data_IF_351132496077
#
_entry.id   IF_351132496077
#
_cell.length_a   1.000
_cell.length_b   1.000
_cell.length_c   1.000
_cell.angle_alpha   90.00
_cell.angle_beta   90.00
_cell.angle_gamma   90.00
#
_symmetry.space_group_name_H-M   'P 1'
#
loop_
_entity.id
_entity.type
_entity.pdbx_description
1 polymer ?
#
# COMPACT_ATOMS: atom_id res chain seq x y z
N UNK A 1 -11.27 2.92 -2.63
CA UNK A 1 -9.94 3.34 -3.09
C UNK A 1 -9.70 4.21 -4.46
N UNK A 2 -10.26 3.31 -5.59
CA UNK A 2 -10.35 4.15 -6.92
C UNK A 2 -10.75 5.67 -7.19
N UNK A 3 -11.79 5.99 -6.00
CA UNK A 3 -12.65 7.02 -6.34
C UNK A 3 -11.93 8.35 -5.71
N UNK A 4 -11.61 8.10 -4.15
CA UNK A 4 -10.65 8.90 -3.46
C UNK A 4 -9.39 9.16 -3.57
N UNK A 5 -8.20 8.42 -4.98
CA UNK A 5 -7.33 8.66 -5.24
C UNK A 5 -7.43 9.55 -6.97
N UNK A 6 -8.66 9.21 -7.45
CA UNK A 6 -9.26 9.81 -8.66
C UNK A 6 -9.52 11.48 -8.24
N UNK A 7 -10.31 11.31 -7.12
CA UNK A 7 -10.70 12.81 -6.70
C UNK A 7 -10.03 13.75 -5.92
N UNK A 8 -9.28 13.20 -5.51
CA UNK A 8 -7.78 14.18 -5.06
C UNK A 8 -6.82 14.19 -6.18
N UNK A 9 -6.58 13.74 -7.57
CA UNK A 9 -5.67 13.47 -8.34
C UNK A 9 -6.21 14.92 -9.25
N UNK A 10 -7.53 14.76 -9.99
CA UNK A 10 -8.37 15.98 -10.30
C UNK A 10 -8.69 16.76 -9.82
N UNK A 11 -8.49 16.95 -8.32
CA UNK A 11 -8.23 17.98 -7.73
C UNK A 11 -7.24 19.03 -7.59
N UNK A 12 -5.95 18.34 -7.90
CA UNK A 12 -4.70 19.25 -8.31
C UNK A 12 -4.76 19.15 -9.84
N UNK A 13 -5.10 18.44 -10.15
CA UNK A 13 -4.64 18.23 -11.92
C UNK A 13 -5.10 20.02 -12.29
N UNK A 14 -6.32 20.77 -11.42
CA UNK A 14 -6.46 21.78 -11.92
C UNK A 14 -5.94 22.99 -11.26
N UNK A 15 -5.37 22.76 -10.21
CA UNK A 15 -4.27 23.62 -9.49
C UNK A 15 -3.25 24.03 -10.20
N UNK A 16 -2.82 25.50 -10.46
CA UNK A 16 -1.61 25.92 -10.57
C UNK A 16 -0.41 25.52 -10.37
N UNK A 17 0.27 24.79 -11.08
CA UNK A 17 1.95 24.05 -10.37
C UNK A 17 2.65 25.03 -9.73
N UNK A 18 3.64 25.14 -8.73
CA UNK A 18 4.90 25.89 -8.29
C UNK A 18 5.97 25.67 -9.81
N UNK A 19 6.55 26.46 -9.78
CA UNK A 19 7.49 26.75 -10.98
C UNK A 19 8.56 26.01 -10.54
N UNK A 20 8.75 24.91 -11.71
CA UNK A 20 10.13 23.99 -11.64
C UNK A 20 11.04 24.48 -11.17
N UNK A 21 11.91 23.82 -9.68
CA UNK A 21 13.03 24.60 -9.41
C UNK A 21 14.57 24.52 -9.88
N UNK A 22 15.18 25.44 -9.97
CA UNK A 22 15.96 25.29 -10.62
C UNK A 22 17.02 24.52 -10.11
N UNK A 23 18.09 24.18 -10.88
CA UNK A 23 18.88 23.58 -10.63
C UNK A 23 20.37 23.68 -9.07
N UNK A 24 19.72 25.07 -9.34
CA UNK A 24 20.84 25.87 -8.21
C UNK A 24 20.05 25.87 -6.96
N UNK A 25 18.66 25.70 -6.59
CA UNK A 25 18.20 25.66 -5.58
C UNK A 25 18.56 24.32 -4.87
N UNK A 26 18.73 24.48 -3.21
CA UNK A 26 19.00 23.40 -2.31
C UNK A 26 17.04 23.57 -1.83
N UNK A 27 17.24 21.83 -2.42
CA UNK A 27 15.58 21.16 -1.86
C UNK A 27 15.19 21.78 -0.66
N UNK A 28 13.69 21.92 -0.53
CA UNK A 28 13.25 22.48 1.17
C UNK A 28 13.42 21.27 2.17
N UNK A 29 13.63 21.07 3.29
CA UNK A 29 13.53 19.43 4.03
C UNK A 29 12.12 19.03 4.02
N UNK A 30 10.83 20.20 4.03
CA UNK A 30 9.66 19.18 3.40
C UNK A 30 9.11 18.13 1.86
N UNK A 31 10.28 18.58 1.58
CA UNK A 31 10.51 17.85 0.09
C UNK A 31 11.55 16.61 0.04
N UNK A 32 13.02 16.76 1.06
CA UNK A 32 13.15 15.48 1.31
C UNK A 32 12.78 14.80 1.97
N UNK A 33 11.92 15.31 2.91
CA UNK A 33 11.57 14.22 4.23
C UNK A 33 10.43 13.46 3.10
N UNK A 34 9.64 14.28 2.36
CA UNK A 34 8.39 13.93 1.51
C UNK A 34 9.27 12.30 0.59
N UNK A 35 10.13 12.78 0.13
CA UNK A 35 10.95 11.85 -1.34
C UNK A 35 11.53 10.46 -0.26
N UNK A 36 11.77 10.87 0.93
CA UNK A 36 11.63 9.60 2.50
C UNK A 36 10.87 8.45 2.14
N UNK A 37 9.68 9.38 2.73
CA UNK A 37 8.17 8.45 3.34
C UNK A 37 7.73 7.89 1.75
N UNK A 38 7.98 8.43 0.60
CA UNK A 38 7.18 7.92 -0.88
C UNK A 38 8.37 6.54 -0.92
N UNK A 39 9.85 6.84 -0.46
CA UNK A 39 10.17 5.52 -0.50
C UNK A 39 10.33 4.83 0.08
N UNK A 40 10.05 4.55 1.34
CA UNK A 40 9.14 3.53 2.60
C UNK A 40 8.27 2.94 2.53
N UNK A 41 7.27 3.33 1.44
CA UNK A 41 6.08 3.18 1.27
C UNK A 41 5.77 2.26 0.17
N UNK A 42 6.65 3.14 -1.08
CA UNK A 42 6.13 2.81 -2.52
C UNK A 42 7.84 2.02 -3.30
N UNK A 43 8.46 2.14 -2.38
CA UNK A 43 10.16 2.01 -3.17
C UNK A 43 10.48 3.56 -3.60
N UNK A 44 12.05 3.28 -4.35
CA UNK A 44 12.38 3.84 -4.83
C UNK A 44 12.23 4.36 -6.64
N UNK A 45 11.63 3.24 -6.94
CA UNK A 45 11.10 3.40 -8.66
C UNK A 45 10.01 4.37 -8.75
N UNK A 46 9.33 4.48 -7.77
CA UNK A 46 8.04 5.25 -7.71
C UNK A 46 8.18 6.45 -7.41
N UNK A 47 9.46 7.03 -6.59
CA UNK A 47 10.20 8.10 -6.58
C UNK A 47 10.56 8.54 -7.76
N UNK A 48 11.31 8.21 -8.68
CA UNK A 48 11.91 8.16 -9.70
C UNK A 48 10.70 8.53 -10.45
N UNK A 49 9.64 7.56 -10.53
CA UNK A 49 8.38 7.75 -11.74
C UNK A 49 7.71 8.93 -11.22
N UNK A 50 7.63 9.58 -10.13
CA UNK A 50 7.19 10.91 -9.35
C UNK A 50 7.82 12.00 -9.51
N UNK A 51 9.58 11.87 -9.75
CA UNK A 51 10.46 13.01 -10.44
C UNK A 51 11.15 13.50 -11.92
N UNK A 52 10.52 12.28 -12.66
CA UNK A 52 11.19 12.29 -14.26
C UNK A 52 10.89 13.48 -14.42
N UNK A 53 11.54 14.50 -15.38
CA UNK A 53 11.12 15.61 -15.99
C UNK A 53 10.47 15.18 -17.42
N UNK A 54 10.01 13.96 -17.50
CA UNK A 54 9.67 13.55 -19.12
C UNK A 54 8.01 13.92 -18.87
N UNK A 55 7.55 14.11 -17.36
CA UNK A 55 6.14 14.91 -16.80
C UNK A 55 6.39 16.12 -17.36
N UNK A 56 7.04 16.58 -17.25
CA UNK A 56 6.82 18.29 -17.52
C UNK A 56 6.61 18.47 -19.15
N UNK A 57 6.99 17.94 -19.88
CA UNK A 57 6.69 18.29 -21.59
C UNK A 57 5.55 17.39 -21.92
N UNK A 58 4.79 16.74 -21.38
CA UNK A 58 3.48 16.05 -22.00
C UNK A 58 2.19 16.47 -20.78
N UNK A 59 1.75 17.37 -20.58
CA UNK A 59 1.42 18.55 -19.98
C UNK A 59 -0.48 18.22 -20.50
N UNK A 60 -1.11 17.09 -21.21
CA UNK A 60 -2.04 16.91 -21.21
C UNK A 60 -2.95 15.50 -20.88
N UNK A 61 -2.07 14.91 -20.02
CA UNK A 61 -2.33 13.58 -19.46
C UNK A 61 -1.55 12.07 -18.60
N UNK A 62 -0.48 12.79 -19.20
CA UNK A 62 0.41 11.46 -18.50
C UNK A 62 0.75 11.50 -17.20
N UNK A 63 0.68 13.02 -16.18
CA UNK A 63 1.41 13.38 -14.84
C UNK A 63 0.19 13.00 -13.97
N UNK A 64 -1.48 13.23 -14.19
CA UNK A 64 -2.77 12.69 -13.18
C UNK A 64 -1.96 10.67 -13.57
N UNK A 65 -1.37 10.28 -14.17
CA UNK A 65 -1.45 8.84 -14.01
C UNK A 65 -0.96 7.67 -13.37
N UNK A 66 0.63 8.87 -12.81
CA UNK A 66 1.71 8.32 -12.22
C UNK A 66 1.53 8.93 -10.82
N UNK A 67 0.36 10.09 -10.11
CA UNK A 67 0.07 10.46 -9.10
C UNK A 67 -1.09 9.81 -8.53
N UNK A 68 -1.94 9.55 -9.62
CA UNK A 68 -3.36 8.51 -8.93
C UNK A 68 -2.85 7.42 -8.57
N UNK A 69 -1.88 6.53 -9.53
CA UNK A 69 -1.43 5.42 -9.59
C UNK A 69 -0.38 5.51 -8.20
N UNK A 70 0.37 6.51 -7.37
CA UNK A 70 1.01 6.22 -5.86
C UNK A 70 -0.30 6.33 -5.19
N UNK A 71 -1.29 7.42 -5.28
CA UNK A 71 -2.19 7.36 -4.18
C UNK A 71 -2.87 6.52 -4.33
N UNK A 72 -3.54 5.54 -5.01
CA UNK A 72 -3.99 4.19 -5.08
C UNK A 72 -2.68 3.27 -4.45
N UNK A 73 -1.75 2.99 -4.90
CA UNK A 73 -0.55 2.36 -4.26
C UNK A 73 -0.43 2.23 -2.64
N UNK A 74 -0.33 3.51 -1.83
CA UNK A 74 0.24 4.05 -1.10
C UNK A 74 -1.05 3.85 0.14
N UNK A 75 -2.87 4.27 -0.40
CA UNK A 75 -3.92 3.19 0.38
C UNK A 75 -3.99 1.27 0.14
N UNK A 76 -3.29 0.87 -0.55
CA UNK A 76 -3.51 -0.75 -0.68
C UNK A 76 -2.53 -0.87 0.39
N UNK A 77 -1.00 -0.26 0.14
CA UNK A 77 -0.28 -0.16 1.41
C UNK A 77 -0.99 -0.73 2.97
N UNK A 78 -1.55 0.87 3.36
CA UNK A 78 -1.93 1.27 4.27
C UNK A 78 -2.80 0.28 4.94
N UNK A 79 -4.15 0.10 4.01
CA UNK A 79 -5.13 -0.72 4.52
C UNK A 79 -4.50 -2.11 4.40
N UNK A 80 -3.33 -2.84 3.44
CA UNK A 80 -2.74 -3.72 3.85
C UNK A 80 -2.18 -3.94 5.27
N UNK A 81 -1.53 -3.43 5.75
CA UNK A 81 -0.25 -2.82 7.44
C UNK A 81 -2.13 -2.95 8.08
N UNK A 82 -3.01 -2.25 8.34
CA UNK A 82 -4.29 -1.78 9.15
C UNK A 82 -5.09 -3.42 8.75
N UNK A 83 -5.24 -3.96 7.98
CA UNK A 83 -5.85 -5.66 8.07
C UNK A 83 -4.56 -6.49 8.42
N UNK A 84 -3.62 -6.62 8.50
CA UNK A 84 -2.74 -7.42 9.32
C UNK A 84 -2.09 -7.22 10.37
N UNK A 85 -2.22 -6.01 10.85
CA UNK A 85 -1.22 -5.82 12.22
C UNK A 85 -2.42 -6.32 13.51
N UNK A 86 -1.49 -6.48 14.68
CA UNK A 86 -2.10 -7.19 15.89
C UNK A 86 -2.48 -5.58 16.72
N UNK A 87 -1.19 -4.21 16.81
CA UNK A 87 -1.15 -3.43 17.57
C UNK A 87 -0.93 -2.04 16.55
N UNK A 88 -1.78 -0.83 16.46
CA UNK A 88 -0.87 -0.09 15.91
C UNK A 88 -0.54 1.45 16.96
N UNK A 89 -0.19 1.70 17.72
CA UNK A 89 0.52 2.31 18.60
C UNK A 89 1.71 2.07 18.69
N UNK A 90 2.02 0.81 19.06
CA UNK A 90 3.47 0.85 19.32
C UNK A 90 4.51 -0.65 18.30
N UNK A 91 5.41 -0.48 17.55
CA UNK A 91 5.85 -1.14 16.89
C UNK A 91 7.04 -2.22 17.36
N UNK A 92 7.04 -2.35 18.85
CA UNK A 92 7.73 -3.54 19.24
C UNK A 92 6.80 -4.10 19.91
N UNK A 93 5.63 -4.34 20.01
CA UNK A 93 4.63 -4.82 20.52
C UNK A 93 4.05 -5.53 19.83
N UNK A 94 3.36 -4.40 18.65
CA UNK A 94 3.27 -5.52 17.10
C UNK A 94 4.01 -6.24 16.29
N UNK A 95 5.59 -6.23 16.62
CA UNK A 95 6.57 -7.06 16.21
C UNK A 95 6.21 -8.55 17.34
N UNK A 96 6.68 -8.02 18.80
CA UNK A 96 6.40 -9.28 19.94
C UNK A 96 5.15 -10.01 19.17
N UNK A 97 3.90 -9.56 19.56
CA UNK A 97 2.91 -10.36 18.96
C UNK A 97 2.21 -11.12 17.61
N UNK A 98 3.04 -10.62 16.19
CA UNK A 98 3.40 -11.20 15.17
C UNK A 98 4.34 -12.50 15.83
N UNK A 99 5.40 -12.11 16.12
CA UNK A 99 5.86 -13.48 16.39
C UNK A 99 5.42 -14.37 17.14
N UNK A 100 4.90 -14.02 18.17
CA UNK A 100 3.96 -15.47 19.38
C UNK A 100 3.35 -16.24 18.30
N UNK A 101 2.47 -14.84 17.69
CA UNK A 101 1.39 -15.89 17.39
C UNK A 101 1.87 -17.00 15.51
N UNK A 102 3.28 -16.40 14.89
CA UNK A 102 4.02 -17.07 14.28
C UNK A 102 4.23 -18.91 14.89
N UNK A 103 4.81 -18.65 16.28
CA UNK A 103 5.07 -19.99 16.90
C UNK A 103 4.02 -20.77 17.47
N UNK A 104 3.04 -20.02 17.63
CA UNK A 104 2.10 -20.86 18.03
C UNK A 104 1.34 -21.67 16.94
N UNK A 105 0.99 -20.71 15.46
CA UNK A 105 0.75 -21.18 14.47
C UNK A 105 1.12 -22.45 13.65
N UNK A 106 3.09 -22.27 13.99
CA UNK A 106 4.19 -23.49 13.75
C UNK A 106 3.47 -24.45 14.47
N UNK A 107 3.26 -24.46 15.96
CA UNK A 107 3.29 -25.88 16.66
C UNK A 107 2.06 -26.30 16.88
N UNK A 108 1.47 -25.34 16.88
CA UNK A 108 -0.78 -25.75 17.80
C UNK A 108 -1.36 -26.51 15.84
N UNK A 109 -2.42 -26.81 16.08
CA UNK A 109 -3.26 -27.27 15.46
C UNK A 109 -4.24 -26.40 15.57
N UNK A 110 -4.67 -26.29 13.76
CA UNK A 110 -5.42 -24.95 13.59
C UNK A 110 -6.85 -24.02 14.30
N UNK A 111 -7.20 -25.08 14.97
CA UNK A 111 -8.06 -24.61 15.37
C UNK A 111 -7.80 -23.66 16.90
N UNK A 112 -6.36 -24.45 17.78
CA UNK A 112 -5.64 -23.93 18.79
C UNK A 112 -5.27 -22.57 18.22
N UNK A 113 -4.47 -22.67 17.29
CA UNK A 113 -3.74 -21.37 17.07
C UNK A 113 -4.95 -20.23 16.47
N UNK A 114 -5.80 -20.58 15.58
CA UNK A 114 -7.01 -20.03 15.39
C UNK A 114 -7.76 -19.15 16.78
N UNK A 115 -7.63 -20.07 17.53
CA UNK A 115 -8.90 -19.40 18.88
C UNK A 115 -7.62 -18.73 19.54
N UNK A 116 -6.77 -18.44 20.28
CA UNK A 116 -5.22 -18.13 20.38
C UNK A 116 -5.44 -16.91 20.15
N UNK A 117 -5.07 -16.70 18.19
CA UNK A 117 -5.50 -15.69 17.97
C UNK A 117 -6.90 -14.60 17.69
N UNK A 118 -8.05 -14.98 17.85
CA UNK A 118 -9.34 -14.28 18.06
C UNK A 118 -9.11 -13.76 19.26
N UNK A 119 -8.72 -14.79 20.83
CA UNK A 119 -9.29 -14.61 21.88
C UNK A 119 -7.69 -13.11 22.13
N UNK A 120 -6.52 -13.40 22.04
CA UNK A 120 -5.58 -12.36 22.10
C UNK A 120 -6.28 -10.61 21.38
N UNK A 121 -6.61 -11.04 20.24
CA UNK A 121 -6.85 -9.71 19.17
C UNK A 121 -8.53 -9.07 20.40
N UNK A 122 -9.30 -9.84 20.44
CA UNK A 122 -10.71 -9.52 21.24
C UNK A 122 -9.92 -8.47 22.74
N UNK A 123 -9.10 -9.41 22.98
CA UNK A 123 -8.50 -8.79 24.41
C UNK A 123 -7.80 -7.68 24.19
N UNK A 124 -6.62 -7.45 23.28
CA UNK A 124 -5.48 -6.46 23.10
C UNK A 124 -6.52 -5.18 22.74
N UNK A 125 -8.04 -5.49 21.71
CA UNK A 125 -8.74 -4.12 21.29
C UNK A 125 -8.87 -3.52 23.00
N UNK A 126 -9.64 -4.69 23.46
CA UNK A 126 -10.32 -3.75 24.74
C UNK A 126 -9.57 -2.83 25.61
N UNK A 127 -8.11 -2.94 26.07
CA UNK A 127 -6.87 -2.42 26.42
C UNK A 127 -6.89 -0.89 25.95
N UNK A 128 -7.06 -0.75 24.43
CA UNK A 128 -6.59 0.14 24.04
C UNK A 128 -7.85 1.12 24.70
N UNK A 129 -7.73 2.08 25.71
CA UNK A 129 -8.52 3.01 26.29
C UNK A 129 -9.52 3.78 25.01
N UNK A 130 -8.99 4.12 23.81
CA UNK A 130 -9.08 5.05 22.93
C UNK A 130 -8.35 4.49 21.31
N UNK A 131 -9.15 4.33 20.09
CA UNK A 131 -8.57 3.92 19.01
C UNK A 131 -7.71 5.26 18.31
N UNK A 132 -6.93 4.71 17.94
CA UNK A 132 -5.86 5.95 17.24
C UNK A 132 -6.79 6.27 15.71
N UNK A 133 -6.40 7.32 15.87
CA UNK A 133 -7.01 8.35 14.48
C UNK A 133 -6.33 8.02 13.36
N UNK A 134 -6.19 6.59 12.21
CA UNK A 134 -5.06 6.36 11.61
C UNK A 134 -5.13 7.26 10.09
N UNK A 135 -6.55 8.13 10.28
CA UNK A 135 -6.47 8.29 8.92
C UNK A 135 -5.67 9.77 8.81
N UNK A 136 -5.12 10.39 9.71
CA UNK A 136 -3.56 11.15 9.34
C UNK A 136 -2.33 10.62 9.04
N UNK A 137 -2.27 9.27 9.05
CA UNK A 137 -0.79 9.19 8.41
C UNK A 137 -0.80 8.41 7.19
N UNK A 138 -2.58 8.52 6.59
CA UNK A 138 -2.56 8.31 4.96
C UNK A 138 -3.02 9.59 5.06
N UNK A 139 -3.22 10.13 5.09
CA UNK A 139 -3.59 11.88 4.66
C UNK A 139 -1.74 12.11 4.31
N UNK A 140 -0.63 12.02 5.28
CA UNK A 140 0.76 12.53 5.59
C UNK A 140 1.34 11.62 4.28
N UNK A 141 1.10 10.39 3.96
CA UNK A 141 1.45 9.50 2.87
C UNK A 141 1.13 10.49 1.35
N UNK A 142 -0.22 10.97 1.23
CA UNK A 142 -0.68 12.18 0.16
C UNK A 142 0.00 13.34 0.02
N UNK A 143 0.06 13.83 1.27
CA UNK A 143 0.72 14.84 1.33
C UNK A 143 2.51 14.48 0.88
N UNK A 144 2.74 13.53 1.20
CA UNK A 144 4.42 13.03 0.38
C UNK A 144 4.52 12.58 -1.17
N UNK A 145 3.31 12.07 -1.52
CA UNK A 145 3.22 11.19 -2.66
C UNK A 145 3.17 12.83 -3.88
N UNK A 146 2.34 14.00 -3.38
CA UNK A 146 1.99 15.45 -4.23
C UNK A 146 3.38 16.03 -4.15
N UNK A 147 4.16 16.53 -3.04
CA UNK A 147 5.32 17.36 -2.91
C UNK A 147 6.11 16.68 -4.03
N UNK A 148 6.41 14.88 -3.14
CA UNK A 148 7.27 14.54 -4.41
C UNK A 148 7.42 14.94 -5.40
N UNK A 149 5.82 15.05 -6.45
CA UNK A 149 5.56 14.62 -7.74
C UNK A 149 5.51 16.79 -8.28
N UNK A 150 5.73 17.34 -7.54
CA UNK A 150 6.22 18.85 -7.33
C UNK A 150 4.74 19.21 -7.80
N UNK A 151 3.66 19.36 -7.34
CA UNK A 151 2.31 19.33 -7.31
C UNK A 151 1.75 20.67 -6.52
N UNK A 152 2.66 20.88 -5.20
CA UNK A 152 2.74 21.83 -4.09
C UNK A 152 4.20 21.87 -3.54
N UNK A 153 4.56 23.06 -2.72
CA UNK A 153 5.33 23.07 -2.01
C UNK A 153 5.29 23.38 -0.51
N UNK A 154 4.22 23.56 0.22
CA UNK A 154 4.01 23.64 1.30
C UNK A 154 2.93 22.57 2.06
N UNK A 155 3.45 21.68 2.96
CA UNK A 155 2.99 20.56 3.97
C UNK A 155 2.11 20.90 4.54
N UNK A 156 2.39 21.69 5.38
CA UNK A 156 1.40 22.12 6.31
C UNK A 156 0.20 22.83 5.59
N UNK A 157 -0.26 23.54 4.74
CA UNK A 157 -1.14 23.75 3.98
C UNK A 157 -2.10 22.65 3.16
N UNK A 158 -0.94 21.95 2.90
CA UNK A 158 -1.86 20.58 1.84
C UNK A 158 -2.41 19.39 2.86
N UNK A 159 -1.75 20.05 4.36
CA UNK A 159 -1.69 18.22 4.87
C UNK A 159 -3.51 18.97 5.73
N UNK A 160 -3.44 20.23 5.39
CA UNK A 160 -4.76 20.94 6.34
C UNK A 160 -5.80 20.66 5.33
N UNK A 161 -5.98 20.74 4.27
CA UNK A 161 -6.52 21.17 2.88
C UNK A 161 -7.39 19.46 3.02
N UNK A 162 -6.19 18.61 2.93
CA UNK A 162 -6.26 16.80 2.41
C UNK A 162 -7.23 16.61 3.75
N UNK A 163 -7.01 16.41 5.03
CA UNK A 163 -7.29 16.60 6.01
C UNK A 163 -8.92 16.80 6.03
N UNK A 164 -9.42 18.62 5.30
CA UNK A 164 -10.91 18.94 5.23
C UNK A 164 -11.54 18.72 4.45
N UNK A 165 -10.76 18.53 3.21
CA UNK A 165 -11.35 17.90 1.80
C UNK A 165 -11.87 16.72 2.12
N UNK A 166 -10.93 15.56 2.27
CA UNK A 166 -10.81 14.13 2.06
C UNK A 166 -10.89 13.28 3.62
N UNK A 167 -10.36 13.59 4.60
CA UNK A 167 -10.80 13.16 5.97
C UNK A 167 -11.60 12.04 6.27
N UNK A 168 -12.84 12.76 5.81
CA UNK A 168 -14.27 11.50 6.17
C UNK A 168 -14.20 10.28 4.93
N UNK A 169 -13.61 10.64 3.74
CA UNK A 169 -13.52 9.62 2.67
C UNK A 169 -12.32 8.89 3.00
N UNK A 170 -11.11 9.25 3.44
CA UNK A 170 -10.27 8.44 3.77
C UNK A 170 -10.29 7.52 4.83
N UNK A 171 -11.24 8.12 5.90
CA UNK A 171 -11.68 7.54 7.36
C UNK A 171 -12.84 6.11 6.82
N UNK A 172 -13.89 6.80 5.89
CA UNK A 172 -14.36 5.67 5.70
C UNK A 172 -13.87 4.33 4.60
N UNK A 173 -12.47 4.33 4.12
CA UNK A 173 -12.14 3.39 3.62
C UNK A 173 -10.90 2.38 4.75
N UNK A 174 -10.64 3.41 6.43
CA UNK A 174 -9.85 3.18 7.10
C UNK A 174 -10.98 2.12 7.88
N UNK A 175 -11.56 2.95 8.19
CA UNK A 175 -12.93 1.55 8.57
C UNK A 175 -13.22 0.58 8.46
N UNK A 176 -13.26 0.35 7.01
CA UNK A 176 -13.63 -0.81 6.44
C UNK A 176 -12.25 -1.75 6.38
N UNK A 177 -11.04 -1.14 6.52
CA UNK A 177 -10.03 -2.01 6.38
C UNK A 177 -9.55 -2.63 8.09
N UNK A 178 -10.37 -1.65 9.34
CA UNK A 178 -10.32 -2.25 10.76
C UNK A 178 -11.21 -3.25 10.65
N UNK A 179 -12.38 -3.04 10.34
CA UNK A 179 -13.46 -4.01 9.85
C UNK A 179 -13.40 -5.35 9.39
N UNK A 180 -12.44 -5.56 8.38
CA UNK A 180 -11.73 -6.63 7.82
C UNK A 180 -10.78 -7.61 9.30
N UNK A 181 -10.21 -6.37 9.56
CA UNK A 181 -9.03 -6.66 10.06
C UNK A 181 -9.68 -7.76 11.52
N UNK A 182 -10.68 -6.94 12.20
CA UNK A 182 -11.36 -7.29 12.99
C UNK A 182 -12.07 -8.92 12.53
N UNK A 183 -12.62 -8.84 11.60
CA UNK A 183 -13.84 -10.13 11.13
C UNK A 183 -12.94 -11.46 10.79
N UNK A 184 -11.40 -11.26 9.92
CA UNK A 184 -10.17 -12.08 10.26
C UNK A 184 -9.80 -12.79 11.81
N UNK A 185 -9.09 -11.30 12.07
CA UNK A 185 -8.82 -11.72 13.15
C UNK A 185 -9.21 -12.72 14.15
N UNK A 186 -11.06 -12.53 14.46
CA UNK A 186 -11.52 -12.53 15.76
C UNK A 186 -12.88 -13.58 15.73
N UNK A 187 -12.97 -13.66 14.01
CA UNK A 187 -14.68 -14.09 14.16
C UNK A 187 -14.14 -15.79 12.74
N UNK A 188 -13.00 -15.59 12.52
CA UNK A 188 -12.51 -16.80 11.79
C UNK A 188 -11.48 -17.46 12.28
N UNK A 189 -11.25 -18.85 12.58
CA UNK A 189 -10.79 -19.69 13.53
C UNK A 189 -10.32 -21.22 12.72
N UNK A 190 -11.26 -21.64 11.75
CA UNK A 190 -11.10 -22.90 10.80
C UNK A 190 -9.68 -22.40 9.66
N UNK A 191 -9.46 -21.70 9.82
CA UNK A 191 -8.57 -20.95 8.50
C UNK A 191 -7.72 -19.70 8.90
N UNK A 192 -6.77 -19.61 8.23
CA UNK A 192 -6.12 -18.15 8.52
C UNK A 192 -6.16 -17.47 6.81
N UNK A 193 -7.60 -16.23 7.39
CA UNK A 193 -7.46 -15.61 5.86
C UNK A 193 -6.22 -14.68 6.29
N UNK A 194 -5.40 -14.19 5.11
CA UNK A 194 -4.80 -13.38 4.83
C UNK A 194 -4.25 -12.07 3.44
N UNK A 195 -4.79 -10.73 3.85
CA UNK A 195 -4.83 -9.81 2.86
C UNK A 195 -3.52 -10.25 2.18
N UNK A 196 -3.78 -10.20 0.99
CA UNK A 196 -2.33 -10.44 -0.14
C UNK A 196 -2.03 -8.92 -0.71
N UNK A 197 -0.73 -8.22 -0.24
CA UNK A 197 -0.35 -7.55 -0.66
C UNK A 197 1.20 -7.81 -1.52
N UNK A 198 1.34 -7.58 -2.86
CA UNK A 198 2.90 -7.76 -3.28
C UNK A 198 3.97 -6.48 -3.34
N UNK A 199 4.95 -6.44 -3.06
CA UNK A 199 5.88 -6.03 -2.87
C UNK A 199 6.42 -5.42 -3.84
N UNK A 200 6.65 -4.17 -4.20
CA UNK A 200 7.94 -4.07 -5.25
C UNK A 200 9.03 -4.84 -5.20
N UNK A 201 9.46 -4.98 -6.57
CA UNK A 201 10.05 -5.45 -7.19
C UNK A 201 9.82 -7.19 -7.00
N UNK A 202 9.32 -7.69 -6.61
CA UNK A 202 8.51 -8.69 -6.61
C UNK A 202 8.00 -9.31 -7.79
N UNK A 203 8.77 -10.59 -8.60
CA UNK A 203 8.94 -11.16 -10.09
C UNK A 203 7.22 -11.52 -10.12
N UNK A 204 6.90 -11.05 -11.17
CA UNK A 204 5.20 -11.43 -11.92
C UNK A 204 5.19 -12.78 -11.90
N UNK A 205 3.37 -13.56 -11.22
CA UNK A 205 3.40 -14.55 -11.53
C UNK A 205 2.33 -14.25 -11.83
N UNK A 206 1.43 -14.71 -13.18
CA UNK A 206 0.04 -14.52 -13.38
C UNK A 206 -0.85 -16.18 -12.56
N UNK A 207 -0.08 -16.77 -12.23
CA UNK A 207 -0.74 -17.53 -11.29
C UNK A 207 -1.50 -17.03 -10.17
N UNK A 208 -0.69 -15.98 -9.15
CA UNK A 208 -1.06 -15.23 -7.92
C UNK A 208 -1.70 -13.86 -8.38
N UNK A 209 -1.17 -13.06 -9.32
CA UNK A 209 -1.55 -11.89 -9.30
C UNK A 209 -2.32 -11.89 -10.55
N UNK A 210 -2.82 -10.21 -10.81
CA UNK A 210 -3.56 -9.81 -12.20
C UNK A 210 -2.89 -8.47 -12.19
N UNK A 211 -3.05 -8.19 -13.65
CA UNK A 211 -2.03 -7.19 -14.17
C UNK A 211 -2.93 -6.10 -14.34
N UNK A 212 -3.08 -4.95 -13.54
CA UNK A 212 -4.19 -3.75 -13.74
C UNK A 212 -4.33 -2.60 -15.09
N UNK A 213 -5.34 -2.25 -15.51
CA UNK A 213 -5.51 -1.76 -16.62
C UNK A 213 -4.28 -0.31 -17.12
N UNK A 214 -3.91 -0.08 -15.64
CA UNK A 214 -2.72 1.28 -15.59
C UNK A 214 -1.29 0.88 -15.78
N UNK A 215 -1.05 -0.50 -16.16
CA UNK A 215 0.09 -1.27 -16.22
C UNK A 215 0.27 -2.09 -17.71
N UNK A 216 -0.77 -2.20 -18.48
CA UNK A 216 -1.05 -3.36 -19.39
C UNK A 216 -0.40 -2.61 -20.59
N UNK A 217 0.55 -2.79 -21.15
CA UNK A 217 1.43 -2.44 -22.69
C UNK A 217 0.77 -3.44 -23.37
N UNK A 218 0.88 -2.52 -24.63
CA UNK A 218 0.14 -2.35 -26.25
C UNK A 218 1.17 -3.97 -26.59
N UNK A 219 1.97 -4.01 -26.20
CA UNK A 219 2.92 -4.60 -26.91
C UNK A 219 3.21 -5.89 -26.44
N UNK A 220 3.91 -7.02 -27.61
CA UNK A 220 3.64 -8.81 -27.34
C UNK A 220 4.78 -8.56 -26.60
N UNK A 221 4.96 -9.50 -25.43
CA UNK A 221 6.64 -9.65 -24.74
C UNK A 221 7.16 -10.68 -26.12
N UNK A 222 8.28 -10.41 -25.69
CA UNK A 222 9.81 -10.59 -26.53
C UNK A 222 10.07 -12.13 -25.85
N UNK A 223 9.92 -12.92 -26.75
CA UNK A 223 10.92 -14.19 -25.82
C UNK A 223 12.38 -13.67 -25.55
N UNK A 224 12.91 -13.77 -24.74
CA UNK A 224 14.09 -13.99 -23.94
C UNK A 224 14.22 -12.54 -23.01
N UNK A 225 13.21 -12.02 -22.34
CA UNK A 225 13.03 -10.73 -21.83
C UNK A 225 13.34 -11.08 -20.14
N UNK A 226 13.73 -10.29 -19.31
CA UNK A 226 13.90 -10.13 -18.08
C UNK A 226 12.52 -10.53 -17.61
N UNK A 227 12.40 -11.62 -16.00
CA UNK A 227 11.22 -11.78 -15.73
C UNK A 227 10.31 -10.15 -15.12
N UNK A 228 9.24 -9.61 -15.60
CA UNK A 228 8.45 -8.45 -15.51
C UNK A 228 8.60 -8.48 -14.13
N UNK A 229 9.10 -7.23 -13.26
CA UNK A 229 8.93 -7.51 -11.90
C UNK A 229 7.89 -5.88 -11.32
N UNK A 230 6.93 -6.30 -9.74
CA UNK A 230 5.44 -5.43 -9.89
C UNK A 230 6.61 -4.33 -9.35
N UNK A 231 5.90 -3.13 -9.75
CA UNK A 231 6.25 -1.84 -9.61
C UNK A 231 5.43 -1.06 -8.13
N UNK A 232 4.38 -1.58 -8.34
CA UNK A 232 3.24 -1.24 -6.89
C UNK A 232 1.91 -2.34 -6.66
N UNK A 233 1.24 -2.35 -5.73
CA UNK A 233 0.34 -3.17 -5.45
C UNK A 233 -0.76 -1.96 -5.47
N UNK A 234 -2.11 -1.87 -6.23
CA UNK A 234 -3.37 -1.08 -6.47
C UNK A 234 -4.78 -1.19 -5.64
N UNK A 235 -4.69 -2.59 -5.69
CA UNK A 235 -5.48 -3.36 -5.00
C UNK A 235 -5.12 -4.41 -4.41
N UNK A 236 -5.69 -4.36 -3.05
CA UNK A 236 -5.24 -6.12 -2.31
C UNK A 236 -6.30 -7.38 -2.96
N UNK A 237 -4.95 -8.35 -2.99
CA UNK A 237 -6.11 -9.22 -2.99
C UNK A 237 -5.93 -10.34 -1.61
N UNK A 238 -6.33 -11.35 -1.31
CA UNK A 238 -6.95 -12.43 -0.10
C UNK A 238 -6.16 -13.68 0.02
N UNK A 239 -5.69 -14.31 0.32
CA UNK A 239 -5.17 -15.87 0.64
C UNK A 239 -5.61 -16.07 1.82
N UNK A 240 -6.25 -17.45 1.84
CA UNK A 240 -6.32 -18.52 2.63
C UNK A 240 -5.43 -19.37 2.61
N UNK A 241 -4.87 -19.68 4.43
CA UNK A 241 -4.11 -20.88 4.64
C UNK A 241 -4.53 -21.99 5.50
N UNK A 242 -4.25 -23.02 5.23
CA UNK A 242 -5.07 -23.83 6.42
C UNK A 242 -3.86 -24.68 6.73
N UNK A 243 -3.48 -25.52 7.55
CA UNK A 243 -2.32 -26.02 8.49
C UNK A 243 -3.01 -27.68 8.26
N UNK A 244 -1.57 -28.58 7.04
CA UNK A 244 -1.98 -29.46 7.05
C UNK A 244 -2.23 -30.14 8.13
N UNK A 245 -3.02 -31.61 8.33
CA UNK A 245 -3.52 -32.21 9.52
C UNK A 245 -2.12 -33.13 9.38
N UNK A 246 -1.47 -33.13 10.90
CA UNK A 246 -0.48 -33.69 10.94
C UNK A 246 1.03 -33.65 10.55
N UNK A 247 1.53 -32.73 10.26
CA UNK A 247 2.92 -31.99 9.66
C UNK A 247 2.66 -30.38 9.92
N UNK A 248 4.43 -30.41 10.66
CA UNK A 248 4.28 -29.63 11.49
C UNK A 248 4.84 -28.68 10.15
N UNK A 249 4.65 -27.13 10.20
CA UNK A 249 5.31 -26.27 9.35
C UNK A 249 4.51 -26.19 8.01
N UNK A 250 3.23 -27.36 7.29
CA UNK A 250 3.19 -27.38 6.16
C UNK A 250 1.65 -26.72 6.17
N UNK A 251 1.32 -25.67 5.24
CA UNK A 251 0.11 -24.84 4.73
C UNK A 251 -0.50 -25.36 3.68
N UNK A 252 -1.81 -25.59 3.01
CA UNK A 252 -2.72 -25.69 1.95
C UNK A 252 -2.65 -23.97 1.91
N UNK A 253 -1.92 -23.53 0.58
CA UNK A 253 -2.56 -22.15 0.42
C UNK A 253 -3.60 -22.11 -0.85
N UNK A 254 -4.75 -21.20 -0.62
CA UNK A 254 -5.30 -20.73 -2.07
C UNK A 254 -5.47 -19.48 -2.31
N UNK A 255 -5.06 -18.61 -3.04
CA UNK A 255 -5.01 -17.43 -3.27
C UNK A 255 -6.65 -17.28 -4.06
N UNK A 256 -7.67 -16.29 -2.66
CA UNK A 256 -9.14 -16.07 -3.50
C UNK A 256 -9.39 -15.16 -4.25
N UNK A 257 -8.65 -14.06 -3.83
CA UNK A 257 -8.55 -12.96 -4.45
C UNK A 257 -6.93 -12.76 -4.96
N UNK A 258 -7.14 -12.09 -6.35
CA UNK A 258 -5.24 -11.91 -6.87
C UNK A 258 -5.55 -10.69 -6.43
N UNK A 259 -4.31 -10.09 -5.76
CA UNK A 259 -4.03 -8.31 -6.26
C UNK A 259 -3.49 -7.80 -6.95
N UNK A 260 -4.00 -6.74 -7.64
CA UNK A 260 -3.94 -6.22 -8.81
C UNK A 260 -2.88 -5.37 -8.82
N UNK A 261 -1.93 -5.85 -9.48
CA UNK A 261 -0.69 -5.12 -9.28
C UNK A 261 -0.35 -4.02 -11.05
N UNK A 262 0.78 -3.30 -10.64
CA UNK A 262 1.23 -2.34 -12.08
C UNK A 262 2.62 -2.83 -12.04
N UNK A 263 3.17 -2.98 -13.27
CA UNK A 263 4.87 -4.06 -13.82
C UNK A 263 5.41 -2.68 -13.58
N UNK A 264 6.82 -2.97 -13.89
CA UNK A 264 7.88 -2.20 -13.87
C UNK A 264 8.03 -2.12 -15.65
N UNK A 265 8.14 -0.82 -15.95
CA UNK A 265 8.24 -0.53 -17.48
C UNK A 265 10.29 -0.48 -16.93
N UNK A 266 10.41 -1.98 -17.90
CA UNK A 266 11.67 -2.31 -18.40
C UNK A 266 12.35 -1.54 -19.54
N UNK A 267 12.97 -0.40 -19.13
CA UNK A 267 13.40 0.59 -20.28
C UNK A 267 14.84 -0.02 -21.05
N UNK A 268 14.07 -0.49 -21.72
CA UNK A 268 14.97 -0.84 -22.61
C UNK A 268 15.09 0.16 -23.92
N UNK A 269 15.88 1.42 -23.31
CA UNK A 269 15.64 2.43 -24.22
C UNK A 269 17.51 3.28 -23.93
N UNK A 270 18.38 2.51 -24.13
CA UNK A 270 19.70 2.64 -24.01
C UNK A 270 20.45 2.21 -24.71
N UNK A 271 20.18 1.77 -26.42
CA UNK A 271 21.19 1.92 -27.37
C UNK A 271 21.44 3.15 -28.31
#
# INVERSE_FOLDING_TARGET
MSEVAQTITRAFASVQRPPPRLPSEEPSEDFKEAVVGVAEILGPRMVELLQSPRRQMLAQGGDEGTVKMALKASMAAYTHWIISSWYFENPEDEHLLSEIYARVRETEEQTVSGRWRALTRTHLQRMLATEPDLTIYMIDAFVNIILTAGWHNDATALQEYLTQTFGDKVGSVLDRAKRLNKMIGEEIVRCDLEALYIAPDVVFTGGTMEVGQLGRRSGSVVEGSMPERVLCTMDLGLVRAEKKMGRIGEWDEAVLLKPIVVLQSNGVGGV
#
